data_IF_403604587129
#
_entry.id   IF_403604587129
#
_cell.length_a   1.000
_cell.length_b   1.000
_cell.length_c   1.000
_cell.angle_alpha   90.00
_cell.angle_beta   90.00
_cell.angle_gamma   90.00
#
_symmetry.space_group_name_H-M   'P 1'
#
loop_
_entity.id
_entity.type
_entity.pdbx_description
1 polymer ?
#
# COMPACT_ATOMS: atom_id res chain seq x y z
N UNK A 1 57.57 -39.85 -46.10
CA UNK A 1 56.38 -39.43 -46.28
C UNK A 1 55.43 -40.82 -45.19
N UNK A 2 55.85 -41.48 -44.80
CA UNK A 2 55.31 -42.64 -44.00
C UNK A 2 55.58 -41.48 -42.23
N UNK A 3 56.56 -41.34 -42.04
CA UNK A 3 56.82 -40.02 -40.58
C UNK A 3 55.87 -39.21 -40.39
N UNK A 4 55.85 -38.44 -41.33
CA UNK A 4 54.88 -37.63 -41.13
C UNK A 4 53.52 -37.92 -41.26
N UNK A 5 52.82 -38.74 -41.91
CA UNK A 5 51.46 -39.54 -42.22
C UNK A 5 51.60 -39.93 -40.69
N UNK A 6 52.20 -40.76 -39.66
CA UNK A 6 51.71 -41.75 -38.93
C UNK A 6 51.92 -40.09 -37.46
N UNK A 7 52.66 -39.44 -37.47
CA UNK A 7 53.11 -38.36 -36.54
C UNK A 7 51.65 -37.04 -36.62
N UNK A 8 51.28 -36.62 -38.18
CA UNK A 8 49.86 -36.01 -37.90
C UNK A 8 48.36 -36.66 -37.80
N UNK A 9 48.52 -38.49 -38.10
CA UNK A 9 47.56 -38.88 -37.65
C UNK A 9 47.48 -39.15 -35.92
N UNK A 10 48.61 -39.40 -35.42
CA UNK A 10 48.53 -39.25 -34.29
C UNK A 10 48.62 -38.22 -33.49
N UNK A 11 48.96 -37.08 -33.94
CA UNK A 11 48.61 -35.29 -33.62
C UNK A 11 46.92 -35.35 -33.50
N UNK A 12 47.14 -35.68 -34.86
CA UNK A 12 45.09 -35.11 -35.15
C UNK A 12 44.19 -35.81 -34.49
N UNK A 13 44.52 -37.36 -33.97
CA UNK A 13 43.65 -38.13 -32.95
C UNK A 13 43.50 -37.53 -31.58
N UNK A 14 45.11 -37.39 -30.96
CA UNK A 14 45.10 -36.81 -29.65
C UNK A 14 44.67 -35.31 -29.46
N UNK A 15 44.09 -34.61 -30.57
CA UNK A 15 43.11 -33.17 -30.96
C UNK A 15 42.31 -33.43 -30.66
N UNK A 16 41.50 -34.33 -31.75
CA UNK A 16 40.38 -34.69 -31.89
C UNK A 16 39.88 -35.67 -30.20
N UNK A 17 40.54 -35.78 -29.50
CA UNK A 17 39.96 -36.33 -28.29
C UNK A 17 40.28 -35.15 -27.25
N UNK A 18 40.25 -33.46 -27.23
CA UNK A 18 40.62 -33.03 -26.38
C UNK A 18 42.13 -32.79 -25.83
N UNK A 19 43.18 -34.17 -26.21
CA UNK A 19 44.28 -34.01 -25.86
C UNK A 19 45.73 -33.46 -26.44
N UNK A 20 45.89 -31.75 -26.53
CA UNK A 20 46.23 -30.98 -26.75
C UNK A 20 47.99 -31.49 -26.66
N UNK A 21 48.61 -31.69 -25.90
CA UNK A 21 49.60 -31.93 -25.02
C UNK A 21 50.91 -32.78 -26.50
N UNK A 22 49.87 -33.52 -27.09
CA UNK A 22 50.72 -34.33 -28.46
C UNK A 22 50.88 -33.51 -29.62
N UNK A 23 52.42 -32.37 -29.28
CA UNK A 23 52.72 -31.93 -30.03
C UNK A 23 53.53 -32.52 -31.57
N UNK A 24 53.25 -32.19 -33.20
CA UNK A 24 53.45 -32.74 -34.46
C UNK A 24 54.86 -32.26 -34.13
N UNK A 25 55.93 -33.31 -33.97
CA UNK A 25 57.45 -32.95 -34.05
C UNK A 25 58.07 -32.51 -35.65
N UNK A 26 58.46 -31.41 -35.39
CA UNK A 26 58.71 -30.40 -36.28
C UNK A 26 60.18 -30.58 -36.87
N UNK A 27 61.32 -30.99 -35.79
CA UNK A 27 62.60 -31.01 -36.28
C UNK A 27 63.13 -32.52 -37.21
N UNK A 28 63.76 -32.22 -38.24
CA UNK A 28 64.40 -32.91 -39.21
C UNK A 28 63.03 -32.93 -40.85
N UNK A 29 62.56 -32.12 -40.76
CA UNK A 29 61.14 -32.19 -41.64
C UNK A 29 61.62 -31.55 -42.75
N UNK A 30 61.77 -31.64 -44.08
CA UNK A 30 62.34 -30.73 -45.69
C UNK A 30 61.43 -29.88 -45.67
N UNK A 31 61.50 -28.90 -46.17
CA UNK A 31 60.14 -28.19 -47.33
C UNK A 31 58.83 -28.30 -47.16
N UNK A 32 57.78 -28.43 -47.89
CA UNK A 32 56.22 -28.43 -47.89
C UNK A 32 55.81 -29.44 -46.64
N UNK A 33 56.67 -30.54 -45.84
CA UNK A 33 56.10 -31.02 -44.61
C UNK A 33 56.58 -30.14 -43.44
N UNK A 34 57.57 -29.52 -43.41
CA UNK A 34 57.58 -28.45 -42.34
C UNK A 34 56.39 -27.54 -42.15
N UNK A 35 55.89 -27.19 -43.46
CA UNK A 35 55.35 -26.00 -43.45
C UNK A 35 53.85 -26.80 -42.76
N UNK A 36 53.70 -28.06 -43.81
CA UNK A 36 52.30 -28.68 -43.24
C UNK A 36 52.54 -28.91 -41.24
N UNK A 37 53.09 -29.68 -40.65
CA UNK A 37 53.90 -29.90 -39.86
C UNK A 37 52.95 -28.57 -38.69
N UNK A 38 53.49 -27.58 -38.94
CA UNK A 38 53.71 -25.97 -38.56
C UNK A 38 52.19 -25.67 -38.66
N UNK A 39 51.45 -25.86 -39.45
CA UNK A 39 50.30 -25.68 -39.80
C UNK A 39 49.14 -26.33 -38.65
N UNK A 40 49.69 -27.83 -38.54
CA UNK A 40 49.18 -28.71 -38.07
C UNK A 40 49.02 -28.41 -36.03
N UNK A 41 49.78 -28.22 -35.80
CA UNK A 41 50.57 -27.18 -34.37
C UNK A 41 49.87 -26.18 -34.37
N UNK A 42 49.90 -24.89 -35.31
CA UNK A 42 48.79 -23.72 -34.90
C UNK A 42 47.28 -24.13 -34.72
N UNK A 43 47.16 -25.14 -35.86
CA UNK A 43 45.48 -25.06 -35.65
C UNK A 43 45.31 -26.29 -34.78
N UNK A 44 46.09 -27.22 -34.20
CA UNK A 44 46.21 -27.80 -32.33
C UNK A 44 46.14 -26.65 -31.63
N UNK A 45 46.99 -25.83 -31.46
CA UNK A 45 46.97 -24.57 -30.34
C UNK A 45 45.89 -23.47 -30.24
N UNK A 46 45.38 -23.76 -31.69
CA UNK A 46 43.71 -22.98 -31.91
C UNK A 46 42.37 -23.52 -31.30
N UNK A 47 42.41 -25.24 -31.59
CA UNK A 47 41.54 -25.75 -31.17
C UNK A 47 42.00 -25.72 -29.47
N UNK A 48 43.02 -26.18 -28.71
CA UNK A 48 43.22 -26.09 -27.09
C UNK A 48 42.25 -24.48 -26.86
N UNK A 49 42.84 -23.57 -27.30
CA UNK A 49 42.25 -22.04 -26.85
C UNK A 49 41.01 -22.14 -26.63
N UNK A 50 40.00 -22.65 -28.36
CA UNK A 50 38.71 -22.30 -28.22
C UNK A 50 38.35 -23.77 -27.17
N UNK A 51 38.38 -24.88 -26.96
CA UNK A 51 38.19 -26.22 -25.61
C UNK A 51 38.18 -25.05 -24.81
N UNK A 52 39.06 -24.44 -23.98
CA UNK A 52 39.09 -23.11 -23.10
C UNK A 52 38.18 -22.28 -22.88
N UNK A 53 37.83 -22.14 -24.05
CA UNK A 53 37.28 -20.87 -24.30
C UNK A 53 35.84 -21.23 -23.98
N UNK A 54 35.37 -22.51 -24.62
CA UNK A 54 34.08 -23.53 -24.51
C UNK A 54 33.92 -23.64 -22.97
N UNK A 55 35.16 -24.14 -22.17
CA UNK A 55 34.40 -24.42 -20.96
C UNK A 55 34.32 -23.67 -19.79
N UNK A 56 34.77 -22.73 -20.51
CA UNK A 56 34.92 -21.21 -19.50
C UNK A 56 33.07 -20.48 -19.74
N UNK A 57 32.96 -20.31 -20.95
CA UNK A 57 31.85 -20.08 -21.71
C UNK A 57 30.48 -21.26 -21.20
N UNK A 58 30.75 -22.63 -21.05
CA UNK A 58 29.89 -23.63 -20.10
C UNK A 58 29.84 -23.13 -18.74
N UNK A 59 30.46 -23.17 -17.95
CA UNK A 59 30.83 -22.73 -16.91
C UNK A 59 29.95 -21.48 -16.13
N UNK A 60 30.74 -20.19 -17.27
CA UNK A 60 29.59 -18.98 -16.76
C UNK A 60 28.30 -19.17 -17.05
N UNK A 61 27.76 -20.00 -17.91
CA UNK A 61 26.51 -20.32 -18.60
C UNK A 61 25.69 -21.21 -17.38
N UNK A 62 26.34 -22.44 -16.84
CA UNK A 62 25.77 -22.95 -15.69
C UNK A 62 25.61 -22.16 -14.68
N UNK A 63 26.55 -20.92 -14.31
CA UNK A 63 26.14 -19.98 -13.04
C UNK A 63 25.21 -18.90 -12.85
N UNK A 64 25.03 -18.74 -14.98
CA UNK A 64 23.77 -17.37 -14.85
C UNK A 64 22.59 -18.65 -14.91
N UNK A 65 22.37 -19.87 -15.06
CA UNK A 65 21.37 -20.50 -14.45
C UNK A 65 20.96 -20.78 -13.62
N UNK A 66 21.93 -21.13 -12.68
CA UNK A 66 21.22 -21.14 -11.40
C UNK A 66 21.13 -19.91 -10.60
N UNK A 67 21.92 -18.71 -10.97
CA UNK A 67 21.18 -17.58 -10.25
C UNK A 67 19.91 -16.88 -10.88
N UNK A 68 19.48 -17.36 -11.92
CA UNK A 68 18.13 -17.21 -13.10
C UNK A 68 17.36 -18.25 -12.07
N UNK A 69 17.63 -19.37 -11.60
CA UNK A 69 16.70 -20.37 -10.82
C UNK A 69 16.61 -19.50 -9.34
N UNK A 70 17.32 -18.86 -8.60
CA UNK A 70 16.92 -18.45 -7.47
C UNK A 70 16.32 -17.05 -7.66
N UNK A 71 16.47 -16.35 -8.62
CA UNK A 71 15.95 -15.50 -8.58
C UNK A 71 14.14 -15.71 -9.07
N UNK A 72 14.00 -16.53 -9.91
CA UNK A 72 12.47 -17.00 -10.11
C UNK A 72 11.46 -17.07 -8.94
N UNK A 73 12.67 -18.23 -8.29
CA UNK A 73 12.10 -18.49 -6.81
C UNK A 73 12.23 -17.79 -5.77
N UNK A 74 12.91 -16.56 -5.79
CA UNK A 74 12.62 -15.50 -5.05
C UNK A 74 11.33 -14.40 -5.80
N UNK A 75 11.40 -13.70 -6.49
CA UNK A 75 10.36 -13.22 -7.06
C UNK A 75 8.98 -13.88 -6.87
N UNK A 76 8.53 -15.81 -7.17
CA UNK A 76 7.86 -16.24 -6.96
C UNK A 76 7.03 -16.11 -5.25
N UNK A 77 8.38 -16.40 -4.21
CA UNK A 77 8.06 -15.86 -2.69
C UNK A 77 7.69 -14.14 -2.40
N UNK A 78 8.41 -13.69 -3.15
CA UNK A 78 7.79 -11.89 -3.20
C UNK A 78 6.03 -11.71 -3.40
N UNK A 79 6.05 -12.32 -4.42
CA UNK A 79 4.58 -12.12 -5.30
C UNK A 79 3.82 -12.89 -4.38
N UNK A 80 3.88 -13.93 -3.51
CA UNK A 80 3.28 -14.38 -2.54
C UNK A 80 2.59 -13.82 -1.51
N UNK A 81 4.21 -13.40 -0.55
CA UNK A 81 3.76 -12.33 0.53
C UNK A 81 3.46 -11.26 -0.08
N UNK A 82 3.05 -10.53 -1.45
CA UNK A 82 2.53 -9.42 -1.80
C UNK A 82 0.95 -9.24 -1.80
N UNK A 83 0.50 -10.49 -2.43
CA UNK A 83 -0.94 -11.40 -2.56
C UNK A 83 -1.39 -11.18 -0.87
N UNK A 84 -0.64 -11.91 0.20
CA UNK A 84 -0.95 -11.60 1.28
C UNK A 84 -1.40 -10.34 2.09
N UNK A 85 -0.48 -9.68 2.00
CA UNK A 85 -0.71 -8.30 2.10
C UNK A 85 -1.65 -7.80 1.52
N UNK A 86 -1.65 -7.95 0.70
CA UNK A 86 -2.95 -7.35 -0.27
C UNK A 86 -4.57 -7.30 0.64
N UNK A 87 -4.34 -8.99 1.13
CA UNK A 87 -5.49 -9.32 1.39
C UNK A 87 -5.43 -8.57 3.01
N UNK A 88 -4.56 -8.36 3.53
CA UNK A 88 -4.80 -8.04 5.08
C UNK A 88 -5.08 -6.68 4.84
N UNK A 89 -4.40 -6.26 3.75
CA UNK A 89 -4.75 -4.50 3.59
C UNK A 89 -6.17 -4.22 3.25
N UNK A 90 -6.50 -4.96 2.22
CA UNK A 90 -8.27 -5.05 1.57
C UNK A 90 -9.32 -5.26 3.51
N UNK A 91 -8.91 -6.27 4.31
CA UNK A 91 -9.71 -6.33 5.44
C UNK A 91 -10.00 -4.81 5.88
N UNK A 92 -8.19 -4.75 6.35
CA UNK A 92 -8.38 -3.35 6.79
C UNK A 92 -9.12 -2.12 6.47
N UNK A 93 -9.33 -2.49 4.90
CA UNK A 93 -9.86 -1.20 4.16
C UNK A 93 -11.41 -1.10 4.73
N UNK A 94 -11.63 -2.34 4.70
CA UNK A 94 -13.12 -3.01 4.93
C UNK A 94 -13.43 -2.64 6.27
N UNK A 95 -12.48 -2.68 7.42
CA UNK A 95 -12.77 -2.45 8.80
C UNK A 95 -13.17 -1.08 8.88
N UNK A 96 -12.32 -0.13 8.14
CA UNK A 96 -12.01 1.56 8.04
C UNK A 96 -13.29 2.22 7.14
N UNK A 97 -13.94 1.46 6.06
CA UNK A 97 -15.51 1.69 6.31
C UNK A 97 -16.86 1.59 7.07
N UNK A 98 -16.71 0.32 7.89
CA UNK A 98 -17.37 -0.31 8.94
C UNK A 98 -17.40 1.01 10.14
N UNK A 99 -15.99 1.43 10.62
CA UNK A 99 -15.79 2.47 11.53
C UNK A 99 -16.63 3.68 11.14
N UNK A 100 -15.88 3.95 9.82
CA UNK A 100 -16.51 5.29 9.41
C UNK A 100 -17.94 5.59 9.28
N UNK A 101 -18.82 4.29 8.73
CA UNK A 101 -20.05 4.21 9.10
C UNK A 101 -20.95 4.47 10.42
N UNK A 102 -19.68 3.93 11.25
CA UNK A 102 -20.22 3.69 12.50
C UNK A 102 -20.53 5.01 13.38
N UNK A 103 -19.19 5.77 13.10
CA UNK A 103 -18.64 7.16 13.30
C UNK A 103 -19.61 8.28 12.90
N UNK A 104 -20.43 8.35 11.38
CA UNK A 104 -21.43 8.72 10.67
C UNK A 104 -22.79 8.62 11.50
N UNK A 105 -23.17 7.38 11.64
CA UNK A 105 -24.60 6.87 12.90
C UNK A 105 -24.38 7.76 14.08
N UNK A 106 -22.96 8.04 15.05
CA UNK A 106 -22.98 8.29 15.88
C UNK A 106 -23.52 10.09 15.34
N UNK A 107 -22.74 10.66 14.64
CA UNK A 107 -22.70 12.19 14.41
C UNK A 107 -24.36 12.38 14.11
N UNK A 108 -24.63 11.83 13.23
CA UNK A 108 -26.38 11.59 13.29
C UNK A 108 -27.36 12.02 13.88
N UNK A 109 -26.72 11.08 15.25
CA UNK A 109 -27.81 10.99 16.67
C UNK A 109 -26.88 12.63 17.45
N UNK A 110 -26.08 12.98 17.46
CA UNK A 110 -25.60 13.90 18.52
C UNK A 110 -26.34 15.25 17.42
N UNK A 111 -26.45 15.34 15.62
CA UNK A 111 -27.08 16.22 15.12
C UNK A 111 -29.00 16.86 15.82
N UNK A 112 -29.25 14.93 15.89
CA UNK A 112 -30.38 15.44 15.87
C UNK A 112 -30.92 15.72 17.73
N UNK A 113 -30.02 15.40 18.80
CA UNK A 113 -30.40 15.40 19.83
C UNK A 113 -30.09 17.35 20.25
N UNK A 114 -29.04 18.14 19.40
CA UNK A 114 -28.49 19.09 19.27
C UNK A 114 -29.88 19.76 18.79
N UNK A 115 -30.99 19.43 18.03
CA UNK A 115 -32.14 19.90 17.44
C UNK A 115 -33.14 19.91 18.79
N UNK A 116 -33.40 18.43 19.15
CA UNK A 116 -33.81 18.56 20.42
C UNK A 116 -33.61 19.51 21.94
N UNK A 117 -32.48 19.76 21.50
CA UNK A 117 -32.14 21.18 23.00
C UNK A 117 -32.22 22.23 22.26
N UNK A 118 -32.12 22.72 20.85
CA UNK A 118 -32.57 23.80 20.68
C UNK A 118 -34.01 23.88 20.57
N UNK A 119 -34.66 23.09 20.24
CA UNK A 119 -36.36 23.07 20.72
C UNK A 119 -36.87 23.17 22.70
N UNK A 120 -35.98 22.57 23.22
CA UNK A 120 -36.35 22.73 24.39
C UNK A 120 -36.00 24.30 24.85
N UNK A 121 -34.73 24.53 24.45
CA UNK A 121 -34.47 25.97 25.12
C UNK A 121 -34.93 26.87 24.28
N UNK A 122 -35.42 26.82 23.01
CA UNK A 122 -36.42 28.13 22.64
C UNK A 122 -38.36 28.16 23.69
N UNK A 123 -38.16 26.78 23.40
CA UNK A 123 -39.21 26.54 24.90
C UNK A 123 -38.97 27.47 26.19
N UNK A 124 -38.14 27.25 26.61
CA UNK A 124 -37.93 27.91 27.91
C UNK A 124 -37.70 29.63 28.03
N UNK A 125 -36.64 29.68 27.06
CA UNK A 125 -37.32 31.25 26.52
C UNK A 125 -38.22 32.07 26.26
N UNK A 126 -39.16 31.23 25.41
CA UNK A 126 -40.59 31.94 25.82
C UNK A 126 -41.83 31.93 27.32
N UNK A 127 -41.25 30.35 27.91
CA UNK A 127 -41.20 30.26 29.47
C UNK A 127 -41.10 31.72 30.18
N UNK A 128 -39.76 32.13 29.98
CA UNK A 128 -39.09 32.87 30.98
C UNK A 128 -38.97 34.43 30.40
N UNK A 129 -40.07 34.80 29.08
CA UNK A 129 -40.57 35.66 28.43
C UNK A 129 -42.10 35.87 29.51
N UNK A 130 -42.81 35.28 29.55
CA UNK A 130 -43.99 34.96 29.40
C UNK A 130 -43.72 35.00 31.09
N UNK A 131 -43.30 34.78 32.26
CA UNK A 131 -42.75 34.37 33.25
C UNK A 131 -42.86 36.37 33.87
N UNK A 132 -41.95 36.66 33.10
CA UNK A 132 -41.41 37.95 32.78
C UNK A 132 -42.66 39.19 32.72
N UNK A 133 -43.28 39.23 31.57
CA UNK A 133 -44.67 39.86 31.66
C UNK A 133 -45.42 40.11 32.76
N UNK A 134 -45.87 38.40 33.52
CA UNK A 134 -46.43 38.24 34.67
C UNK A 134 -45.94 38.67 35.85
N UNK A 135 -44.68 38.94 36.01
CA UNK A 135 -44.16 39.87 36.64
C UNK A 135 -44.12 40.84 36.76
N UNK A 136 -44.35 41.89 35.81
CA UNK A 136 -43.94 42.78 35.64
C UNK A 136 -45.68 43.38 35.81
N UNK A 137 -46.65 42.87 35.19
CA UNK A 137 -48.14 43.10 35.70
C UNK A 137 -48.58 42.81 37.11
N UNK A 138 -47.95 41.83 37.66
CA UNK A 138 -48.04 41.93 39.27
C UNK A 138 -47.08 42.91 40.00
N UNK A 139 -46.04 43.15 39.41
CA UNK A 139 -45.49 44.82 39.89
C UNK A 139 -46.67 45.70 39.98
N UNK A 140 -47.29 46.59 38.78
CA UNK A 140 -48.20 47.21 38.60
C UNK A 140 -48.87 47.43 39.55
N UNK A 141 -49.93 45.85 39.43
CA UNK A 141 -50.73 45.97 40.58
C UNK A 141 -50.23 46.10 41.87
N UNK A 142 -49.47 45.60 42.46
CA UNK A 142 -48.78 45.87 43.88
C UNK A 142 -48.22 47.15 43.98
N UNK A 143 -48.09 47.84 42.89
CA UNK A 143 -47.48 49.28 43.15
C UNK A 143 -49.51 50.12 43.00
N UNK A 144 -50.13 49.45 42.93
CA UNK A 144 -51.53 49.99 42.63
C UNK A 144 -52.45 50.05 43.77
N UNK A 145 -52.41 48.99 44.86
CA UNK A 145 -52.08 48.47 45.96
C UNK A 145 -51.57 49.71 46.88
N UNK A 146 -50.27 50.20 46.74
CA UNK A 146 -49.96 50.96 47.53
C UNK A 146 -48.90 50.47 49.19
N UNK A 147 -49.73 50.88 50.13
CA UNK A 147 -49.01 50.39 51.29
C UNK A 147 -48.93 48.81 51.11
N UNK A 148 -50.36 48.02 51.22
CA UNK A 148 -50.71 47.40 50.95
C UNK A 148 -50.09 45.81 50.05
N UNK A 149 -49.41 46.46 49.19
CA UNK A 149 -48.73 45.87 48.12
C UNK A 149 -47.47 45.48 48.29
N UNK A 150 -46.74 46.05 49.44
CA UNK A 150 -44.92 46.04 49.07
C UNK A 150 -44.69 44.71 49.16
N UNK A 151 -45.28 43.88 50.31
CA UNK A 151 -44.91 42.44 49.59
C UNK A 151 -44.94 41.74 48.73
N UNK A 152 -45.93 41.83 47.63
CA UNK A 152 -45.62 41.49 46.36
C UNK A 152 -44.84 42.47 45.65
N UNK A 153 -44.84 43.53 45.76
CA UNK A 153 -43.92 44.15 45.24
C UNK A 153 -42.69 43.63 44.95
N UNK A 154 -42.07 43.15 46.09
CA UNK A 154 -40.34 42.77 46.25
C UNK A 154 -40.96 41.27 45.45
N UNK A 155 -41.73 40.37 45.89
CA UNK A 155 -41.82 38.68 44.95
C UNK A 155 -41.94 39.02 43.45
N UNK A 156 -42.34 40.10 43.19
CA UNK A 156 -43.09 40.24 41.61
C UNK A 156 -41.68 41.16 41.12
N UNK A 157 -40.56 41.36 41.81
CA UNK A 157 -39.38 42.01 41.84
C UNK A 157 -38.44 40.59 41.27
N UNK A 158 -38.73 39.95 41.89
CA UNK A 158 -37.69 38.33 42.25
C UNK A 158 -37.97 37.47 41.05
N UNK A 159 -39.09 37.45 41.19
CA UNK A 159 -39.45 36.72 40.00
C UNK A 159 -39.21 37.72 38.49
N UNK A 160 -39.24 38.71 38.54
CA UNK A 160 -38.53 39.21 37.10
C UNK A 160 -36.98 38.97 37.21
N UNK A 161 -36.30 38.90 38.22
CA UNK A 161 -35.19 38.94 37.81
C UNK A 161 -34.89 37.25 37.57
N UNK A 162 -35.12 36.61 38.12
CA UNK A 162 -35.05 35.14 38.00
C UNK A 162 -35.85 35.07 36.40
N UNK A 163 -36.43 35.63 35.96
CA UNK A 163 -37.61 35.30 34.44
C UNK A 163 -35.83 35.83 33.47
N UNK A 164 -34.86 37.03 33.67
CA UNK A 164 -34.66 37.82 33.28
C UNK A 164 -33.13 36.68 33.07
N UNK A 165 -32.97 36.30 34.25
CA UNK A 165 -32.23 35.27 34.63
C UNK A 165 -31.64 33.95 33.41
N UNK A 166 -32.69 33.94 33.70
CA UNK A 166 -33.12 32.46 32.75
C UNK A 166 -33.30 32.75 31.46
N UNK A 167 -33.67 33.66 30.89
CA UNK A 167 -33.60 33.91 29.33
C UNK A 167 -32.19 34.06 28.96
N UNK A 168 -31.30 34.89 29.52
CA UNK A 168 -29.85 34.73 29.44
C UNK A 168 -29.23 33.78 29.15
N UNK A 169 -29.65 33.16 30.33
CA UNK A 169 -28.92 31.31 30.79
C UNK A 169 -29.29 30.40 29.54
N UNK A 170 -30.78 30.59 28.91
CA UNK A 170 -31.55 30.22 27.62
C UNK A 170 -30.57 30.67 26.27
N UNK A 171 -29.66 32.18 26.11
CA UNK A 171 -29.08 32.47 25.21
C UNK A 171 -28.11 31.54 25.15
N UNK A 172 -27.16 31.59 26.31
CA UNK A 172 -25.84 30.95 26.27
C UNK A 172 -25.70 29.35 25.89
N UNK A 173 -26.43 28.98 26.43
CA UNK A 173 -27.00 27.52 25.92
C UNK A 173 -27.36 27.67 24.67
N UNK A 174 -27.94 28.20 24.02
CA UNK A 174 -28.09 28.33 22.26
C UNK A 174 -26.86 28.54 21.74
N UNK A 175 -26.23 29.27 22.27
CA UNK A 175 -24.41 29.25 21.65
C UNK A 175 -23.77 28.39 21.40
N UNK A 176 -23.87 27.88 22.71
CA UNK A 176 -23.22 26.59 23.38
C UNK A 176 -23.74 25.42 22.20
N UNK A 177 -24.90 25.25 21.89
CA UNK A 177 -25.54 24.23 21.05
C UNK A 177 -25.07 24.63 19.59
N UNK A 178 -25.65 25.79 19.13
CA UNK A 178 -24.89 26.18 17.61
C UNK A 178 -23.23 26.01 17.69
N UNK A 179 -22.57 25.97 18.38
CA UNK A 179 -20.58 25.80 18.11
C UNK A 179 -20.79 23.84 18.34
N UNK A 180 -21.55 23.54 19.43
CA UNK A 180 -21.58 22.02 19.12
C UNK A 180 -22.05 21.23 18.23
N UNK A 181 -23.11 21.52 17.54
CA UNK A 181 -23.78 21.69 15.78
C UNK A 181 -22.83 21.85 14.28
N UNK A 182 -21.71 23.26 14.87
CA UNK A 182 -20.87 23.39 13.58
C UNK A 182 -19.48 21.89 14.27
N UNK A 183 -19.09 21.93 15.28
CA UNK A 183 -17.83 20.68 15.34
C UNK A 183 -18.71 19.63 14.76
N UNK A 184 -20.00 19.07 14.56
CA UNK A 184 -20.79 17.80 14.42
C UNK A 184 -20.30 18.52 12.57
N UNK A 185 -20.98 18.88 12.37
CA UNK A 185 -20.70 19.15 10.75
C UNK A 185 -18.78 19.14 10.34
N UNK A 186 -18.41 19.19 10.83
CA UNK A 186 -16.90 19.70 11.24
C UNK A 186 -16.16 18.03 10.86
N UNK A 187 -17.04 17.30 11.61
CA UNK A 187 -16.80 15.95 11.97
C UNK A 187 -17.38 14.94 10.70
N UNK A 188 -18.51 15.61 10.25
CA UNK A 188 -19.41 14.55 8.61
C UNK A 188 -17.57 15.08 7.82
N UNK A 189 -17.65 16.16 7.54
CA UNK A 189 -16.74 16.00 6.76
C UNK A 189 -15.11 15.52 6.94
N UNK A 190 -14.58 15.52 7.63
CA UNK A 190 -13.75 14.27 8.52
C UNK A 190 -13.76 13.54 7.91
N UNK A 191 -14.98 12.61 8.47
CA UNK A 191 -15.50 11.05 7.92
C UNK A 191 -15.56 11.39 6.77
N UNK A 192 -16.41 11.76 5.93
CA UNK A 192 -16.08 11.77 4.06
C UNK A 192 -14.91 11.66 3.55
N UNK A 193 -13.69 12.68 4.48
CA UNK A 193 -12.14 12.50 3.32
C UNK A 193 -12.16 10.99 4.00
N UNK A 194 -12.47 10.68 4.91
CA UNK A 194 -11.65 9.53 5.48
C UNK A 194 -11.94 8.58 5.13
N UNK A 195 -13.64 7.86 4.53
CA UNK A 195 -14.18 7.10 3.68
C UNK A 195 -13.39 7.08 1.55
N UNK A 196 -13.50 8.61 1.41
CA UNK A 196 -12.54 8.88 0.40
C UNK A 196 -11.36 8.13 -0.04
N UNK A 197 -10.34 8.07 0.90
CA UNK A 197 -9.21 7.76 1.13
C UNK A 197 -9.20 6.39 1.48
N UNK A 198 -10.11 5.72 2.01
CA UNK A 198 -10.31 4.10 2.11
C UNK A 198 -10.54 3.57 1.09
N UNK A 199 -11.27 4.35 0.04
CA UNK A 199 -11.94 3.82 -1.52
C UNK A 199 -10.90 4.13 -2.46
N UNK A 200 -10.38 4.77 -2.33
CA UNK A 200 -8.70 5.08 -3.36
C UNK A 200 -7.58 4.01 -2.53
N UNK A 201 -8.00 3.50 -1.31
CA UNK A 201 -6.64 2.52 -0.68
C UNK A 201 -7.12 1.01 -1.40
N UNK A 202 -8.73 0.76 -1.10
CA UNK A 202 -9.22 -0.64 -2.15
C UNK A 202 -8.71 -0.88 -3.41
N UNK A 203 -8.54 0.59 -4.29
CA UNK A 203 -8.08 0.41 -5.82
C UNK A 203 -6.60 0.13 -5.61
N UNK A 204 -6.32 0.83 -4.88
CA UNK A 204 -4.53 0.49 -4.61
C UNK A 204 -4.10 -1.10 -4.46
N UNK A 205 -5.32 -1.47 -3.43
CA UNK A 205 -5.17 -2.58 -3.01
C UNK A 205 -5.31 -4.12 -4.17
N UNK A 206 -6.39 -3.81 -5.07
CA UNK A 206 -6.77 -4.60 -5.96
C UNK A 206 -5.88 -4.11 -7.08
N UNK A 207 -5.00 -3.22 -7.02
CA UNK A 207 -3.68 -3.18 -8.29
C UNK A 207 -2.82 -3.92 -7.64
N UNK A 208 -2.33 -4.19 -6.20
CA UNK A 208 -1.60 -4.80 -5.65
C UNK A 208 -1.68 -6.52 -6.09
N UNK A 209 -2.79 -6.57 -5.79
CA UNK A 209 -3.42 -8.50 -5.77
C UNK A 209 -3.44 -8.35 -7.22
N UNK A 210 -3.78 -7.86 -8.50
CA UNK A 210 -3.15 -8.18 -9.66
C UNK A 210 -1.66 -8.47 -10.19
N UNK A 211 -0.92 -7.27 -9.61
CA UNK A 211 0.32 -7.47 -9.64
C UNK A 211 1.03 -8.59 -9.40
N UNK A 212 0.67 -9.36 -8.07
CA UNK A 212 1.06 -10.42 -7.23
C UNK A 212 0.40 -11.53 -8.09
N UNK A 213 -0.43 -11.74 -8.08
CA UNK A 213 -1.26 -12.88 -8.34
C UNK A 213 -2.30 -12.98 -9.93
N UNK A 214 -2.23 -11.76 -10.59
CA UNK A 214 -3.16 -11.98 -11.86
C UNK A 214 -1.91 -12.76 -13.13
N UNK A 215 -2.82 -12.68 -14.47
CA UNK A 215 -2.45 -13.95 -15.45
C UNK A 215 -1.40 -13.02 -16.11
N UNK A 216 -0.65 -12.16 -15.66
CA UNK A 216 0.25 -11.69 -16.00
C UNK A 216 1.04 -11.04 -15.12
N UNK A 217 0.85 -11.36 -13.76
CA UNK A 217 1.86 -11.15 -12.18
C UNK A 217 2.62 -11.87 -12.07
N UNK A 218 3.74 -11.24 -11.33
CA UNK A 218 4.88 -11.76 -10.88
C UNK A 218 5.09 -13.11 -10.46
N UNK A 219 3.81 -13.35 -9.94
CA UNK A 219 3.60 -15.33 -9.57
C UNK A 219 3.67 -15.80 -10.87
N UNK A 220 2.96 -16.08 -11.61
CA UNK A 220 3.03 -16.35 -13.36
C UNK A 220 4.09 -16.15 -14.11
N UNK A 221 4.97 -15.11 -14.02
CA UNK A 221 5.98 -14.55 -14.53
C UNK A 221 7.24 -15.43 -14.05
N UNK A 222 7.31 -15.72 -12.71
CA UNK A 222 7.88 -16.23 -11.46
C UNK A 222 7.98 -17.67 -12.33
N UNK A 223 6.69 -18.13 -11.76
CA UNK A 223 6.94 -19.59 -12.33
C UNK A 223 7.60 -20.25 -14.46
N UNK A 224 6.76 -19.09 -15.23
CA UNK A 224 7.24 -19.37 -16.57
C UNK A 224 8.30 -19.69 -16.83
N UNK A 225 9.12 -18.61 -16.24
CA UNK A 225 10.91 -18.05 -15.85
C UNK A 225 11.48 -19.34 -15.82
N UNK A 226 11.16 -19.94 -14.41
CA UNK A 226 11.51 -21.31 -14.05
C UNK A 226 11.38 -22.46 -14.61
N UNK A 227 10.42 -22.31 -15.20
CA UNK A 227 9.73 -23.29 -16.15
C UNK A 227 10.49 -23.47 -17.89
N UNK A 228 11.54 -21.89 -18.39
CA UNK A 228 11.83 -21.78 -19.15
C UNK A 228 13.43 -22.66 -18.86
N UNK A 229 14.12 -21.53 -18.08
CA UNK A 229 15.52 -21.77 -17.48
C UNK A 229 15.28 -23.38 -17.44
N UNK A 230 14.53 -24.24 -16.56
CA UNK A 230 14.75 -25.53 -16.49
C UNK A 230 14.81 -26.24 -17.57
N UNK A 231 14.26 -25.93 -18.53
CA UNK A 231 14.18 -26.75 -20.06
C UNK A 231 15.71 -26.38 -20.58
N UNK A 232 16.05 -25.04 -20.49
CA UNK A 232 17.61 -24.65 -21.37
C UNK A 232 18.12 -25.35 -20.65
N UNK A 233 18.47 -25.77 -19.12
CA UNK A 233 19.79 -26.59 -18.44
C UNK A 233 19.78 -27.70 -19.29
N UNK A 234 18.48 -28.44 -19.33
CA UNK A 234 18.21 -29.82 -19.48
C UNK A 234 18.77 -29.86 -21.37
N UNK A 235 18.63 -28.92 -22.12
CA UNK A 235 18.83 -29.07 -23.88
C UNK A 235 20.55 -29.06 -23.79
N UNK A 236 21.52 -28.58 -22.65
CA UNK A 236 22.79 -28.32 -22.75
C UNK A 236 23.15 -28.30 -21.67
#
# INVERSE_FOLDING_TARGET
>A
MDAFVRESGASLTAAAQGRFHRQFLVRGMPGTFRDGAQRINTARDTMRAGEAALEEQNRTRQLMVDKAIEVSVHVAAASTELGASAQVLAASARSGVEEATAALSTVQALELSAKEIQQAVLLIKNVASQTRLLALNATIEAARAGEFGRGFAVVAAEVKTLADESARSSDDITEQVAASRAATEAAVQAIDRVAGAIHEMNGQVDGIAQAAGGTQGLSELAETLHRDISRFAAQH
#
